data_IF_383565095693
#
_entry.id   IF_383565095693
#
_cell.length_a   1.000
_cell.length_b   1.000
_cell.length_c   1.000
_cell.angle_alpha   90.00
_cell.angle_beta   90.00
_cell.angle_gamma   90.00
#
_symmetry.space_group_name_H-M   'P 1'
#
loop_
_entity.id
_entity.type
_entity.pdbx_description
1 polymer ?
#
# COMPACT_ATOMS: atom_id res chain seq x y z
N UNK A 1 -22.51 -9.53 -12.31
CA UNK A 1 -22.70 -8.03 -11.48
C UNK A 1 -22.59 -6.93 -12.19
N UNK A 2 -24.21 -6.29 -12.71
CA UNK A 2 -24.23 -5.47 -13.41
C UNK A 2 -23.42 -3.99 -13.23
N UNK A 3 -23.27 -3.28 -14.46
CA UNK A 3 -22.27 -1.95 -14.13
C UNK A 3 -22.34 -0.91 -13.15
N UNK A 4 -24.07 -0.66 -12.72
CA UNK A 4 -24.56 -0.04 -11.81
C UNK A 4 -24.25 -0.49 -10.41
N UNK A 5 -24.43 -1.77 -10.37
CA UNK A 5 -24.01 -2.34 -9.02
C UNK A 5 -22.43 -2.08 -8.71
N UNK A 6 -21.51 -2.53 -9.52
CA UNK A 6 -20.34 -2.47 -9.40
C UNK A 6 -19.97 -0.87 -9.00
N UNK A 7 -20.40 0.04 -9.87
CA UNK A 7 -20.43 1.80 -9.21
C UNK A 7 -21.13 1.61 -7.71
N UNK A 8 -22.02 0.96 -7.29
CA UNK A 8 -22.83 0.97 -5.92
C UNK A 8 -21.68 0.54 -4.83
N UNK A 9 -20.83 -0.40 -5.76
CA UNK A 9 -20.28 -1.05 -4.08
C UNK A 9 -19.06 -0.27 -4.17
N UNK A 10 -18.62 0.14 -5.57
CA UNK A 10 -17.51 1.21 -5.30
C UNK A 10 -17.65 2.47 -4.67
N UNK A 11 -18.80 3.17 -4.67
CA UNK A 11 -19.34 4.00 -4.18
C UNK A 11 -19.18 3.72 -2.35
N UNK A 12 -20.07 3.31 -2.10
CA UNK A 12 -20.20 2.12 -0.90
C UNK A 12 -18.71 2.14 0.22
N UNK A 13 -17.69 1.48 -0.78
CA UNK A 13 -16.19 1.00 -0.06
C UNK A 13 -15.87 2.22 -0.07
N UNK A 14 -15.83 3.23 -0.96
CA UNK A 14 -14.89 4.30 -1.11
C UNK A 14 -15.20 5.30 -0.22
N UNK A 15 -16.77 5.87 -0.16
CA UNK A 15 -17.53 7.28 0.72
C UNK A 15 -18.10 6.70 1.60
N UNK A 16 -19.26 5.56 1.89
CA UNK A 16 -19.33 4.98 2.51
C UNK A 16 -19.25 3.54 3.08
N UNK A 17 -18.22 3.83 3.73
CA UNK A 17 -17.66 2.67 4.44
C UNK A 17 -18.48 2.43 5.52
N UNK A 18 -18.26 3.21 6.33
CA UNK A 18 -19.59 2.95 8.09
C UNK A 18 -21.47 2.32 7.14
N UNK A 19 -21.25 2.21 6.09
CA UNK A 19 -22.88 2.10 5.84
C UNK A 19 -24.12 2.70 6.29
N UNK A 20 -23.45 4.00 6.73
CA UNK A 20 -24.28 4.77 7.70
C UNK A 20 -25.19 5.29 6.34
N UNK A 21 -25.29 5.84 5.03
CA UNK A 21 -26.17 5.99 4.34
C UNK A 21 -26.78 5.02 3.44
N UNK A 22 -25.94 4.33 3.26
CA UNK A 22 -26.60 3.17 2.98
C UNK A 22 -27.96 2.03 3.63
N UNK A 23 -27.34 1.87 4.95
CA UNK A 23 -28.33 1.43 5.84
C UNK A 23 -29.83 2.03 6.18
N UNK A 24 -29.35 3.51 6.04
CA UNK A 24 -30.49 4.38 6.86
C UNK A 24 -31.56 4.59 5.73
N UNK A 25 -30.75 4.50 3.99
CA UNK A 25 -31.78 4.88 2.96
C UNK A 25 -32.52 3.42 2.84
N UNK A 26 -31.71 2.32 2.59
CA UNK A 26 -32.35 0.63 2.43
C UNK A 26 -33.70 1.01 3.81
N UNK A 27 -33.49 1.23 4.76
CA UNK A 27 -34.58 1.23 6.19
C UNK A 27 -36.13 2.08 5.32
N UNK A 28 -35.91 3.09 4.41
CA UNK A 28 -36.76 3.77 4.40
C UNK A 28 -37.83 3.21 2.85
N UNK A 29 -39.31 3.26 3.18
CA UNK A 29 -40.23 3.16 1.94
C UNK A 29 -39.21 3.83 0.68
N UNK A 30 -39.87 3.24 -0.50
CA UNK A 30 -39.20 3.32 -2.22
C UNK A 30 -39.81 5.05 -1.85
N UNK A 31 -41.00 5.54 -1.75
CA UNK A 31 -41.48 7.04 -1.94
C UNK A 31 -40.56 7.65 -0.97
N UNK A 32 -39.76 6.96 0.06
CA UNK A 32 -39.06 8.21 0.74
C UNK A 32 -38.03 8.64 0.42
N UNK A 33 -37.40 7.32 -0.29
CA UNK A 33 -35.99 7.11 -1.13
C UNK A 33 -36.02 8.15 -2.19
N UNK A 34 -36.99 8.08 -3.47
CA UNK A 34 -36.59 9.20 -3.97
C UNK A 34 -37.01 10.37 -3.93
N UNK A 35 -38.20 10.78 -2.74
CA UNK A 35 -37.74 11.87 -2.38
C UNK A 35 -36.49 12.64 -1.89
N UNK A 36 -36.26 11.35 -1.30
CA UNK A 36 -34.80 12.08 -1.05
C UNK A 36 -33.60 12.16 -1.88
N UNK A 37 -33.64 11.43 -2.84
CA UNK A 37 -32.87 11.33 -3.70
C UNK A 37 -33.11 12.99 -4.69
N UNK A 38 -34.68 13.11 -4.87
CA UNK A 38 -34.94 14.41 -5.87
C UNK A 38 -34.44 15.72 -4.73
N UNK A 39 -34.64 15.82 -3.65
CA UNK A 39 -34.54 16.72 -2.96
C UNK A 39 -33.00 16.83 -2.84
N UNK A 40 -32.22 15.89 -2.66
CA UNK A 40 -30.47 16.11 -2.55
C UNK A 40 -30.09 16.28 -3.93
N UNK A 41 -30.77 16.12 -5.07
CA UNK A 41 -30.33 16.42 -6.29
C UNK A 41 -30.78 18.09 -6.28
N UNK A 42 -32.04 18.86 -6.08
CA UNK A 42 -32.13 20.19 -5.49
C UNK A 42 -31.22 21.27 -4.85
N UNK A 43 -31.45 20.10 -3.84
CA UNK A 43 -30.05 21.03 -2.96
C UNK A 43 -28.67 21.05 -3.38
N UNK A 44 -28.02 20.08 -3.92
CA UNK A 44 -27.14 20.27 -4.70
C UNK A 44 -27.21 21.31 -6.10
N UNK A 45 -27.87 21.20 -6.60
CA UNK A 45 -28.22 22.47 -7.60
C UNK A 45 -28.24 23.57 -7.17
N UNK A 46 -28.80 24.12 -5.53
CA UNK A 46 -28.77 25.06 -4.95
C UNK A 46 -27.51 25.70 -4.65
N UNK A 47 -26.66 24.08 -4.19
CA UNK A 47 -25.05 24.81 -3.88
C UNK A 47 -24.07 25.09 -5.54
N UNK A 48 -24.58 24.45 -6.53
CA UNK A 48 -24.34 25.09 -7.90
C UNK A 48 -24.22 26.19 -7.85
N UNK A 49 -25.78 26.47 -8.34
CA UNK A 49 -25.85 28.21 -7.65
C UNK A 49 -25.43 29.08 -7.49
N UNK A 50 -25.41 28.58 -5.92
CA UNK A 50 -24.39 29.28 -4.65
C UNK A 50 -22.87 30.15 -4.70
N UNK A 51 -22.61 28.56 -5.54
CA UNK A 51 -21.00 28.46 -6.16
C UNK A 51 -20.98 29.35 -7.58
N UNK A 52 -21.64 29.32 -8.60
CA UNK A 52 -21.51 30.62 -9.73
C UNK A 52 -21.79 31.24 -9.22
N UNK A 53 -22.55 32.39 -8.20
CA UNK A 53 -22.43 33.69 -7.98
C UNK A 53 -21.43 34.11 -7.43
N UNK A 54 -20.66 33.02 -6.57
CA UNK A 54 -19.18 33.20 -5.73
C UNK A 54 -18.30 33.31 -7.05
N UNK A 55 -18.59 33.08 -7.99
CA UNK A 55 -17.38 32.55 -9.11
C UNK A 55 -17.84 33.60 -10.27
N UNK A 56 -18.87 34.65 -9.82
CA UNK A 56 -18.95 35.88 -10.93
C UNK A 56 -18.09 36.87 -10.28
N UNK A 57 -16.93 36.46 -10.48
CA UNK A 57 -15.40 37.29 -10.15
C UNK A 57 -15.08 38.64 -11.51
N UNK A 58 -16.19 38.35 -12.07
CA UNK A 58 -15.85 39.30 -13.26
C UNK A 58 -16.11 41.26 -13.12
N UNK A 59 -17.13 40.76 -11.76
CA UNK A 59 -17.49 42.02 -10.86
C UNK A 59 -15.98 42.77 -10.24
N UNK A 60 -15.18 41.86 -10.08
CA UNK A 60 -14.26 42.30 -8.76
C UNK A 60 -12.51 42.40 -9.25
N UNK A 61 -12.08 43.68 -9.39
CA UNK A 61 -10.45 43.79 -9.46
C UNK A 61 -9.91 42.62 -9.11
N UNK A 62 -9.93 41.60 -8.83
CA UNK A 62 -9.19 40.13 -8.37
C UNK A 62 -8.02 39.83 -9.39
N UNK A 63 -7.25 39.30 -8.96
CA UNK A 63 -5.75 39.05 -9.56
C UNK A 63 -6.35 37.76 -11.08
N UNK A 64 -5.99 37.77 -12.06
CA UNK A 64 -6.01 37.10 -12.50
C UNK A 64 -5.66 35.44 -12.51
N UNK A 65 -4.86 35.60 -11.44
CA UNK A 65 -4.34 33.60 -10.77
C UNK A 65 -5.87 33.52 -10.05
N UNK A 66 -6.21 34.15 -9.16
CA UNK A 66 -7.68 33.77 -8.18
C UNK A 66 -8.84 33.54 -9.11
N UNK A 67 -8.96 34.50 -10.19
CA UNK A 67 -10.21 34.33 -10.83
C UNK A 67 -10.20 32.70 -11.41
N UNK A 68 -8.93 32.01 -12.24
CA UNK A 68 -8.75 31.23 -12.84
C UNK A 68 -8.74 29.76 -11.78
N UNK A 69 -8.03 30.13 -10.71
CA UNK A 69 -8.37 29.03 -9.46
C UNK A 69 -9.87 28.87 -9.08
N UNK A 70 -10.68 29.74 -8.97
CA UNK A 70 -12.21 29.81 -8.31
C UNK A 70 -13.07 28.84 -9.71
N UNK A 71 -12.95 29.09 -10.68
CA UNK A 71 -13.36 27.86 -11.49
C UNK A 71 -13.37 27.42 -11.54
N UNK A 72 -12.04 27.09 -11.36
CA UNK A 72 -11.63 25.39 -11.33
C UNK A 72 -11.70 24.77 -10.10
N UNK A 73 -12.02 25.60 -9.08
CA UNK A 73 -12.90 24.72 -7.95
C UNK A 73 -13.76 24.52 -8.01
N UNK A 74 -14.78 25.84 -8.92
CA UNK A 74 -16.63 25.55 -9.21
C UNK A 74 -16.62 24.38 -10.07
N UNK A 75 -15.45 23.90 -11.28
CA UNK A 75 -16.04 23.17 -12.21
C UNK A 75 -15.38 22.00 -11.15
N UNK A 76 -14.73 21.82 -10.43
CA UNK A 76 -14.72 20.64 -9.62
C UNK A 76 -15.30 20.16 -8.55
N UNK A 77 -16.63 21.63 -7.79
CA UNK A 77 -17.71 21.04 -7.30
C UNK A 77 -19.58 20.49 -7.91
N UNK A 78 -18.90 21.02 -9.25
CA UNK A 78 -19.65 20.63 -10.43
C UNK A 78 -19.34 19.27 -10.71
N UNK A 79 -18.77 18.94 -10.65
CA UNK A 79 -18.28 17.32 -11.12
C UNK A 79 -18.17 16.34 -9.91
N UNK A 80 -18.26 16.82 -8.61
CA UNK A 80 -18.18 16.25 -7.44
C UNK A 80 -19.47 16.24 -7.13
N UNK A 81 -20.05 17.17 -7.29
CA UNK A 81 -22.05 16.66 -7.15
C UNK A 81 -22.64 16.01 -7.86
N UNK A 82 -22.23 15.88 -9.36
CA UNK A 82 -23.15 14.92 -10.57
C UNK A 82 -21.93 13.05 -10.03
N UNK A 83 -21.31 13.16 -9.60
CA UNK A 83 -20.50 11.83 -9.20
C UNK A 83 -21.46 11.57 -8.02
N UNK A 84 -21.66 12.11 -7.01
CA UNK A 84 -21.79 11.83 -5.76
C UNK A 84 -23.44 11.59 -5.64
N UNK A 85 -24.50 12.35 -6.51
CA UNK A 85 -25.55 12.20 -7.36
C UNK A 85 -25.56 10.58 -7.50
N UNK A 86 -24.97 10.47 -8.75
CA UNK A 86 -24.50 8.58 -9.35
C UNK A 86 -24.28 7.67 -8.40
N UNK A 87 -23.56 8.06 -7.55
CA UNK A 87 -23.38 7.34 -6.68
C UNK A 87 -24.08 6.83 -5.88
N UNK A 88 -24.86 7.57 -4.90
CA UNK A 88 -26.39 7.44 -3.91
C UNK A 88 -27.08 6.81 -4.81
N UNK A 89 -27.51 7.04 -5.74
CA UNK A 89 -28.96 6.85 -6.46
C UNK A 89 -28.31 5.49 -6.97
N UNK A 90 -27.12 4.97 -7.12
CA UNK A 90 -26.33 3.19 -7.55
C UNK A 90 -27.25 2.39 -6.52
N UNK A 91 -27.27 2.89 -5.43
CA UNK A 91 -27.77 1.95 -4.23
C UNK A 91 -28.53 1.38 -4.26
N UNK A 92 -29.89 1.56 -5.43
CA UNK A 92 -30.87 0.65 -5.55
C UNK A 92 -30.76 -0.35 -6.41
N UNK A 93 -29.80 -0.63 -6.95
CA UNK A 93 -29.22 -1.39 -7.82
C UNK A 93 -28.36 -2.33 -6.88
N UNK A 94 -28.30 -2.51 -5.57
CA UNK A 94 -27.43 -3.24 -4.10
C UNK A 94 -28.18 -3.53 -3.23
N UNK A 95 -29.47 -2.78 -3.19
CA UNK A 95 -30.55 -3.24 -1.84
C UNK A 95 -30.67 -4.71 -1.78
N UNK A 96 -31.31 -5.09 -2.59
CA UNK A 96 -31.62 -6.51 -2.99
C UNK A 96 -30.28 -7.64 -2.23
N UNK A 97 -29.13 -6.94 -2.52
CA UNK A 97 -27.97 -7.71 -2.34
C UNK A 97 -27.79 -7.46 -0.57
N UNK A 98 -27.34 -9.26 -0.36
CA UNK A 98 -26.14 -9.50 0.76
C UNK A 98 -24.99 -9.05 0.86
N UNK A 99 -25.24 -7.26 1.41
CA UNK A 99 -23.96 -6.41 1.29
C UNK A 99 -23.35 -7.09 2.37
N UNK A 100 -23.49 -7.49 3.36
CA UNK A 100 -22.71 -7.06 4.38
C UNK A 100 -21.87 -8.62 4.13
N UNK A 101 -22.42 -9.85 3.63
CA UNK A 101 -21.47 -10.72 3.08
C UNK A 101 -20.14 -10.22 1.97
N UNK A 102 -21.03 -9.98 1.05
CA UNK A 102 -19.93 -9.05 0.28
C UNK A 102 -18.82 -8.49 0.62
N UNK A 103 -18.85 -7.38 1.51
CA UNK A 103 -18.00 -6.49 2.11
C UNK A 103 -17.22 -8.17 2.81
N UNK A 104 -17.90 -8.82 3.49
CA UNK A 104 -16.70 -9.85 4.11
C UNK A 104 -15.69 -10.55 3.63
N UNK A 105 -16.46 -11.14 2.02
CA UNK A 105 -15.55 -11.74 1.19
C UNK A 105 -14.52 -10.83 0.74
N UNK A 106 -14.87 -9.69 0.33
CA UNK A 106 -14.12 -8.76 0.20
C UNK A 106 -12.91 -8.66 1.13
N UNK A 107 -12.81 -8.21 2.63
CA UNK A 107 -12.03 -7.72 3.37
C UNK A 107 -11.15 -9.43 3.48
N UNK A 108 -12.02 -10.78 3.37
CA UNK A 108 -11.18 -11.84 3.71
C UNK A 108 -10.66 -11.85 2.70
N UNK A 109 -10.75 -11.80 0.85
CA UNK A 109 -10.08 -11.41 -0.08
C UNK A 109 -8.46 -10.44 -0.18
N UNK A 110 -9.17 -9.70 0.49
CA UNK A 110 -7.54 -8.45 0.77
C UNK A 110 -6.71 -9.26 1.83
N UNK A 111 -7.28 -9.34 2.86
CA UNK A 111 -6.60 -10.28 4.24
C UNK A 111 -5.35 -11.47 3.71
N UNK A 112 -6.47 -11.91 2.95
CA UNK A 112 -5.40 -13.48 1.97
C UNK A 112 -4.66 -13.04 1.02
N UNK A 113 -4.82 -12.10 0.33
CA UNK A 113 -3.67 -11.55 -0.09
C UNK A 113 -2.93 -10.73 0.38
N UNK A 114 -3.06 -9.64 1.25
CA UNK A 114 -2.17 -9.61 1.77
C UNK A 114 -1.20 -10.49 2.85
N UNK A 115 -1.87 -11.10 3.46
CA UNK A 115 -1.09 -12.45 4.04
C UNK A 115 -0.34 -13.11 3.14
N UNK A 116 -0.51 -13.39 1.61
CA UNK A 116 -0.07 -14.06 0.96
C UNK A 116 1.20 -13.42 0.30
N UNK A 117 0.48 -12.16 0.36
CA UNK A 117 1.83 -11.00 -0.37
C UNK A 117 3.19 -11.03 0.46
N UNK A 118 2.76 -10.99 2.31
CA UNK A 118 3.85 -11.35 3.26
C UNK A 118 4.38 -12.12 3.35
N UNK A 119 3.48 -13.76 3.18
CA UNK A 119 4.28 -14.87 2.94
C UNK A 119 5.25 -14.91 1.90
N UNK A 120 5.23 -14.46 0.51
CA UNK A 120 5.95 -14.82 -0.17
C UNK A 120 7.37 -13.84 0.36
N UNK A 121 7.01 -12.81 0.82
CA UNK A 121 8.18 -11.79 1.33
C UNK A 121 8.99 -12.55 2.73
N UNK A 122 8.30 -13.30 2.75
CA UNK A 122 9.23 -13.90 4.34
C UNK A 122 10.75 -14.83 3.12
N UNK A 123 11.65 -14.83 4.04
CA UNK A 123 12.99 -15.15 3.36
C UNK A 123 12.69 -16.41 3.37
N UNK A 124 11.94 -17.72 4.07
CA UNK A 124 11.58 -18.72 3.82
C UNK A 124 11.03 -19.71 2.93
N UNK A 125 10.16 -18.29 2.05
CA UNK A 125 9.55 -18.91 0.65
C UNK A 125 9.78 -17.72 -0.32
N UNK A 126 11.12 -17.06 -0.49
CA UNK A 126 11.61 -16.64 -1.70
C UNK A 126 12.66 -17.42 -2.32
N UNK A 127 12.71 -17.43 -3.66
CA UNK A 127 13.53 -17.72 -4.68
C UNK A 127 15.00 -17.64 -4.37
N UNK A 128 16.01 -18.86 -4.45
CA UNK A 128 17.28 -18.74 -4.03
C UNK A 128 17.94 -17.54 -4.74
N UNK A 129 17.48 -17.18 -5.77
CA UNK A 129 18.19 -16.28 -6.62
C UNK A 129 18.01 -15.08 -5.75
N UNK A 130 16.86 -14.58 -5.32
CA UNK A 130 16.77 -13.57 -4.77
C UNK A 130 16.93 -12.97 -3.94
N UNK A 131 17.49 -14.55 -3.30
CA UNK A 131 17.89 -14.42 -1.62
C UNK A 131 19.35 -13.82 -1.74
N UNK A 132 19.89 -14.59 -2.86
CA UNK A 132 21.52 -13.97 -2.54
C UNK A 132 21.52 -12.72 -3.21
N UNK A 133 20.32 -12.47 -4.17
CA UNK A 133 20.99 -10.68 -4.30
C UNK A 133 20.32 -10.20 -3.36
N UNK A 134 19.60 -9.91 -2.21
CA UNK A 134 19.48 -9.49 -0.98
C UNK A 134 20.62 -9.95 -0.11
N UNK A 135 21.26 -10.92 -0.37
CA UNK A 135 22.70 -11.08 0.60
C UNK A 135 23.69 -10.38 0.12
N UNK A 136 23.63 -10.31 -0.73
CA UNK A 136 24.54 -9.00 -2.08
C UNK A 136 24.39 -7.84 -1.76
N UNK A 137 23.26 -7.65 -1.68
CA UNK A 137 22.76 -6.28 -1.23
C UNK A 137 23.38 -5.84 -0.46
N UNK A 138 22.98 -6.59 0.91
CA UNK A 138 23.00 -6.61 2.62
C UNK A 138 24.87 -5.95 2.89
N UNK A 139 25.44 -6.73 2.00
CA UNK A 139 26.94 -7.32 2.04
C UNK A 139 27.51 -6.25 1.34
N UNK A 140 27.25 -5.10 -0.20
CA UNK A 140 27.81 -4.23 -0.07
C UNK A 140 27.11 -2.98 0.86
N UNK A 141 25.81 -2.74 0.47
CA UNK A 141 25.59 -2.00 1.92
C UNK A 141 26.65 -1.88 3.48
N UNK A 142 27.00 -2.43 3.72
CA UNK A 142 27.55 -2.92 5.13
C UNK A 142 28.76 -2.46 5.01
N UNK A 143 29.55 -2.85 3.73
CA UNK A 143 30.84 -3.02 3.25
C UNK A 143 31.38 -1.46 3.26
N UNK A 144 30.01 -0.59 2.40
CA UNK A 144 30.22 0.81 2.26
C UNK A 144 30.03 1.64 3.63
N UNK A 145 29.51 1.34 3.98
CA UNK A 145 29.11 1.74 5.80
C UNK A 145 30.08 1.87 6.82
N UNK A 146 31.04 0.28 6.48
CA UNK A 146 32.28 0.27 7.47
C UNK A 146 33.10 1.11 6.62
N UNK A 147 33.25 0.96 5.50
CA UNK A 147 34.80 1.70 4.80
C UNK A 147 34.53 3.19 4.98
N UNK A 148 33.52 3.89 4.97
CA UNK A 148 32.95 5.51 5.65
C UNK A 148 33.38 5.66 6.77
N UNK A 149 33.23 4.30 7.83
CA UNK A 149 33.17 4.97 9.52
C UNK A 149 35.02 4.61 9.38
N UNK A 150 35.53 3.80 8.61
CA UNK A 150 36.77 3.38 9.16
C UNK A 150 37.67 4.35 8.17
N UNK A 151 37.53 5.48 7.25
CA UNK A 151 38.27 5.98 6.93
C UNK A 151 38.09 7.36 7.47
N UNK A 152 37.10 7.75 7.94
CA UNK A 152 36.44 8.75 8.64
C UNK A 152 37.21 8.40 10.04
N UNK A 153 36.78 7.80 10.37
CA UNK A 153 37.84 7.44 11.83
C UNK A 153 39.33 7.74 11.52
N UNK A 154 40.44 7.38 10.87
CA UNK A 154 41.88 7.08 10.44
C UNK A 154 42.15 9.29 9.87
N UNK A 155 40.89 9.53 9.15
CA UNK A 155 41.36 11.13 8.98
C UNK A 155 41.43 11.73 10.61
N UNK A 156 40.05 11.26 11.15
CA UNK A 156 39.77 12.05 12.84
C UNK A 156 41.36 11.83 13.48
N UNK A 157 42.34 11.05 13.33
CA UNK A 157 43.09 10.88 14.15
C UNK A 157 44.87 11.32 13.86
N UNK A 158 44.51 11.12 12.41
CA UNK A 158 45.89 11.37 12.17
C UNK A 158 45.91 12.86 10.86
N UNK A 159 44.81 14.04 11.14
CA UNK A 159 44.88 14.74 10.12
C UNK A 159 44.97 14.35 8.42
N UNK A 160 44.55 15.69 8.07
CA UNK A 160 43.88 15.53 6.69
C UNK A 160 44.94 14.93 5.65
N UNK A 161 46.59 14.70 6.17
CA UNK A 161 47.38 15.00 5.24
C UNK A 161 48.65 13.66 6.36
N UNK A 162 47.83 12.14 6.33
CA UNK A 162 48.53 11.47 7.08
C UNK A 162 50.44 11.08 6.42
N UNK A 163 51.32 10.35 7.34
CA UNK A 163 52.67 10.23 6.13
C UNK A 163 52.36 8.86 5.33
N UNK A 164 52.74 8.68 4.41
CA UNK A 164 53.00 7.75 3.55
C UNK A 164 52.88 6.63 3.92
N UNK A 165 53.77 5.90 4.90
CA UNK A 165 53.91 5.25 6.09
C UNK A 165 53.11 4.54 6.75
N UNK A 166 52.17 5.90 6.89
CA UNK A 166 50.82 5.58 7.68
C UNK A 166 49.54 5.01 7.15
N UNK A 167 49.58 5.88 6.04
CA UNK A 167 48.36 5.49 4.99
C UNK A 167 49.02 4.10 4.74
N UNK A 168 50.09 3.55 4.07
CA UNK A 168 50.33 2.04 3.46
C UNK A 168 50.00 0.86 4.95
N UNK A 169 49.86 1.39 5.98
CA UNK A 169 50.03 0.57 7.13
C UNK A 169 48.23 0.63 7.62
N UNK A 170 47.34 1.52 7.10
CA UNK A 170 46.35 1.76 7.01
C UNK A 170 45.85 0.60 6.24
N UNK A 171 46.17 0.81 5.10
CA UNK A 171 45.65 0.12 3.80
C UNK A 171 45.77 -1.52 3.77
N UNK A 172 46.69 -1.92 4.92
CA UNK A 172 46.91 -3.22 4.80
C UNK A 172 45.92 -3.84 6.09
N UNK A 173 45.95 -3.09 7.15
CA UNK A 173 45.26 -3.34 8.22
C UNK A 173 43.63 -3.32 7.96
N UNK A 174 43.13 -2.82 6.97
CA UNK A 174 41.81 -1.74 6.03
C UNK A 174 41.66 -3.42 5.61
N UNK A 175 42.31 -4.12 4.44
CA UNK A 175 42.28 -5.34 3.80
C UNK A 175 42.40 -6.00 4.62
N UNK A 176 43.11 -6.37 5.55
CA UNK A 176 42.70 -7.66 6.39
C UNK A 176 41.66 -7.58 7.37
N UNK A 177 40.97 -6.64 7.45
CA UNK A 177 39.59 -6.11 8.85
C UNK A 177 38.49 -6.71 7.65
N UNK A 178 38.95 -5.83 6.86
CA UNK A 178 37.27 -6.14 5.19
C UNK A 178 37.50 -7.61 5.44
N UNK A 179 38.68 -8.18 4.80
CA UNK A 179 38.38 -9.99 4.70
C UNK A 179 37.98 -10.67 5.92
N UNK A 180 38.26 -10.30 7.32
CA UNK A 180 37.48 -11.26 8.72
C UNK A 180 36.12 -10.30 8.72
N UNK A 181 35.56 -9.25 8.27
CA UNK A 181 34.23 -8.79 7.91
C UNK A 181 33.58 -10.03 7.08
N UNK A 182 33.93 -9.74 5.73
CA UNK A 182 33.76 -10.35 4.60
C UNK A 182 33.44 -11.95 5.25
N UNK A 183 34.52 -12.62 5.86
CA UNK A 183 34.29 -14.15 6.65
C UNK A 183 33.62 -14.07 7.33
N UNK A 184 33.46 -13.41 8.60
CA UNK A 184 32.36 -13.37 9.68
C UNK A 184 30.78 -12.96 9.04
N UNK A 185 30.43 -12.27 7.65
CA UNK A 185 29.70 -12.28 7.16
C UNK A 185 28.49 -13.29 6.88
N UNK A 186 29.85 -14.23 6.07
CA UNK A 186 29.63 -15.32 5.17
C UNK A 186 28.89 -16.46 5.94
N UNK A 187 29.57 -16.36 7.16
CA UNK A 187 29.18 -17.51 8.35
C UNK A 187 27.76 -16.97 8.90
N UNK A 188 27.51 -16.15 8.95
CA UNK A 188 26.02 -15.01 9.31
C UNK A 188 25.39 -15.65 8.88
N UNK A 189 25.10 -15.67 7.33
CA UNK A 189 24.50 -15.97 6.29
C UNK A 189 24.19 -17.32 5.84
N UNK A 190 25.40 -18.07 5.78
CA UNK A 190 25.23 -19.54 6.12
C UNK A 190 24.61 -20.04 6.95
N UNK A 191 24.64 -19.88 8.31
CA UNK A 191 23.68 -19.70 9.62
C UNK A 191 22.44 -19.85 9.44
N UNK A 192 22.25 -18.18 9.18
CA UNK A 192 20.80 -17.60 8.64
C UNK A 192 19.92 -18.31 7.89
N UNK A 193 20.58 -18.87 6.54
CA UNK A 193 20.69 -19.79 5.40
C UNK A 193 19.93 -21.39 6.15
N UNK A 194 20.45 -21.78 7.01
CA UNK A 194 20.35 -23.18 7.47
C UNK A 194 19.33 -23.14 8.30
N UNK A 195 19.45 -22.41 9.24
CA UNK A 195 17.95 -22.37 10.05
C UNK A 195 16.69 -21.76 8.94
N UNK A 196 16.93 -20.92 7.81
CA UNK A 196 15.27 -20.82 6.85
C UNK A 196 15.07 -22.33 6.30
N UNK A 197 15.70 -23.19 6.01
CA UNK A 197 15.95 -24.42 5.27
C UNK A 197 15.41 -25.46 6.21
N UNK A 198 15.57 -25.51 7.55
CA UNK A 198 15.80 -26.31 8.63
C UNK A 198 13.97 -25.98 8.79
N UNK A 199 13.51 -25.09 8.87
CA UNK A 199 12.28 -25.01 9.19
C UNK A 199 11.33 -24.80 8.02
N UNK A 200 11.91 -25.27 6.95
CA UNK A 200 11.36 -25.63 5.42
C UNK A 200 10.83 -26.86 5.29
N UNK A 201 11.63 -27.68 5.80
CA UNK A 201 11.92 -29.42 5.72
C UNK A 201 10.83 -29.98 6.99
N UNK A 202 11.12 -29.36 8.12
CA UNK A 202 9.83 -29.45 9.07
C UNK A 202 8.43 -29.35 9.26
N UNK A 203 8.48 -27.90 8.04
CA UNK A 203 6.68 -27.93 7.69
C UNK A 203 6.55 -29.07 6.52
N UNK A 204 7.12 -29.37 5.60
CA UNK A 204 6.95 -30.25 4.64
C UNK A 204 6.62 -31.67 5.33
N UNK A 205 7.58 -32.10 6.34
CA UNK A 205 7.29 -33.83 6.94
C UNK A 205 6.04 -33.24 8.01
N UNK A 206 5.06 -32.27 8.08
CA UNK A 206 4.09 -32.10 8.86
C UNK A 206 3.05 -32.28 8.09
N UNK A 207 2.52 -32.01 6.76
CA UNK A 207 1.72 -32.49 5.71
C UNK A 207 1.57 -33.75 5.37
N UNK A 208 0.71 -34.36 6.01
CA UNK A 208 0.70 -35.85 6.28
C UNK A 208 0.44 -36.52 4.57
N UNK A 209 1.20 -37.25 4.44
CA UNK A 209 0.64 -38.51 2.95
C UNK A 209 -0.89 -38.49 3.58
N UNK A 210 -1.89 -38.07 2.03
CA UNK A 210 -3.00 -38.25 2.20
C UNK A 210 -2.89 -39.97 2.25
N UNK A 211 -3.97 -40.60 3.15
CA UNK A 211 -4.09 -41.76 3.61
C UNK A 211 -4.52 -42.17 2.04
N UNK A 212 -3.90 -43.04 1.32
CA UNK A 212 -4.03 -43.89 0.17
C UNK A 212 -5.28 -44.77 0.77
N UNK A 213 -6.18 -44.75 0.68
CA UNK A 213 -7.39 -45.46 0.59
C UNK A 213 -7.64 -46.79 0.42
N UNK A 214 -6.87 -47.60 0.91
CA UNK A 214 -6.94 -49.16 0.83
C UNK A 214 -8.32 -49.59 0.78
N UNK A 215 -9.04 -49.51 -0.54
CA UNK A 215 -10.14 -50.22 -1.34
C UNK A 215 -9.70 -51.56 -1.54
N UNK A 216 -9.60 -52.77 -0.40
CA UNK A 216 -8.65 -53.65 -1.00
C UNK A 216 -9.51 -54.98 0.08
N UNK A 217 -10.89 -55.74 -1.04
CA UNK A 217 -11.50 -56.93 -0.46
C UNK A 217 -12.82 -56.17 0.75
#
# INVERSE_FOLDING_TARGET
>A
MSLTQKLALTWLTTFDKSLFLFRSLKGLNTIFRYSFYISLVLALCFVILKFEAIINIRAYDIPIFIQNLLIVLGLGVKFLTIIFTIGIFSYESIYNLDINKYLKEQKQKEEFIKKKKLQKFRLRNMNILLRVVIYLGIWCFLYLLFEDILISSFFSVYGETPSKEIYIKFLIDYDLTIKYFTAIYLISITILDYFVRKKIKAKNQKFPQETKTNTGE
#
